data_IF_213197518751
#
_entry.id   IF_213197518751
#
_cell.length_a   1.000
_cell.length_b   1.000
_cell.length_c   1.000
_cell.angle_alpha   90.00
_cell.angle_beta   90.00
_cell.angle_gamma   90.00
#
_symmetry.space_group_name_H-M   'P 1'
#
loop_
_entity.id
_entity.type
_entity.pdbx_description
1 polymer ?
#
# COMPACT_ATOMS: atom_id res chain seq x y z
N UNK A 1 -1.45 18.22 -13.76
CA UNK A 1 -2.47 17.06 -13.82
C UNK A 1 -3.14 16.60 -15.59
N UNK A 2 -3.66 17.74 -15.67
CA UNK A 2 -4.38 17.07 -17.01
C UNK A 2 -3.46 17.38 -17.88
N UNK A 3 -2.15 18.04 -18.37
CA UNK A 3 -1.03 17.88 -19.22
C UNK A 3 -0.12 16.28 -18.99
N UNK A 4 0.00 16.21 -18.36
CA UNK A 4 0.25 14.68 -17.71
C UNK A 4 -0.60 13.30 -17.97
N UNK A 5 -2.20 13.70 -18.15
CA UNK A 5 -2.78 12.83 -18.05
C UNK A 5 -3.32 12.33 -19.80
N UNK A 6 -2.75 13.68 -20.17
CA UNK A 6 -3.10 14.28 -21.56
C UNK A 6 -1.87 13.30 -22.33
N UNK A 7 -0.61 13.58 -21.75
CA UNK A 7 0.23 13.28 -22.54
C UNK A 7 0.60 10.98 -22.08
N UNK A 8 0.09 10.77 -21.20
CA UNK A 8 -0.11 9.72 -21.15
C UNK A 8 -1.01 9.00 -21.38
N UNK A 9 -2.26 9.77 -22.05
CA UNK A 9 -3.30 9.30 -22.92
C UNK A 9 -2.77 9.25 -24.77
N UNK A 10 -1.91 10.20 -24.73
CA UNK A 10 -1.52 10.57 -26.14
C UNK A 10 -0.16 9.22 -26.55
N UNK A 11 0.56 8.62 -25.43
CA UNK A 11 1.33 7.74 -25.25
C UNK A 11 1.19 5.68 -25.00
N UNK A 12 -0.57 5.96 -24.84
CA UNK A 12 -0.80 5.05 -24.49
C UNK A 12 -0.69 4.35 -23.05
N UNK A 13 -0.18 5.05 -22.27
CA UNK A 13 -0.15 4.84 -21.07
C UNK A 13 -1.58 4.62 -20.13
N UNK A 14 -1.59 3.84 -19.14
CA UNK A 14 -2.94 3.41 -18.30
C UNK A 14 -3.04 4.45 -17.21
N UNK A 15 -4.03 5.00 -17.51
CA UNK A 15 -3.84 6.52 -16.15
C UNK A 15 -5.51 6.08 -15.60
N UNK A 16 -5.43 6.50 -14.14
CA UNK A 16 -5.79 6.30 -13.11
C UNK A 16 -5.96 8.29 -12.57
N UNK A 17 -7.28 8.60 -12.20
CA UNK A 17 -7.50 9.90 -11.82
C UNK A 17 -8.59 9.60 -10.11
N UNK A 18 -7.99 10.48 -9.33
CA UNK A 18 -8.75 10.25 -7.67
C UNK A 18 -8.94 11.85 -7.70
N UNK A 19 -10.19 12.45 -7.88
CA UNK A 19 -10.88 13.70 -7.72
C UNK A 19 -12.39 13.59 -6.47
N UNK A 20 -11.93 15.17 -5.83
CA UNK A 20 -12.78 15.11 -5.53
C UNK A 20 -14.16 16.36 -5.62
N UNK A 21 -14.12 16.25 -6.89
CA UNK A 21 -15.05 16.66 -7.72
C UNK A 21 -15.95 15.95 -9.04
N UNK A 22 -17.13 16.28 -9.41
CA UNK A 22 -18.06 15.87 -10.04
C UNK A 22 -17.18 16.27 -11.28
N UNK A 23 -17.18 15.60 -12.62
CA UNK A 23 -17.07 16.12 -14.09
C UNK A 23 -15.68 16.70 -14.35
N UNK A 24 -15.09 16.60 -13.90
CA UNK A 24 -13.58 17.58 -14.02
C UNK A 24 -12.91 17.49 -15.34
N UNK A 25 -12.64 18.49 -16.15
CA UNK A 25 -11.98 18.22 -17.34
C UNK A 25 -10.83 17.13 -17.22
N UNK A 26 -10.03 17.20 -15.87
CA UNK A 26 -8.85 15.87 -15.72
C UNK A 26 -9.72 14.79 -16.28
N UNK A 27 -10.86 14.61 -15.84
CA UNK A 27 -12.09 13.02 -16.42
C UNK A 27 -11.73 12.62 -17.65
N UNK A 28 -12.06 13.80 -18.52
CA UNK A 28 -11.78 13.24 -19.97
C UNK A 28 -10.53 12.62 -20.69
N UNK A 29 -9.24 12.79 -19.53
CA UNK A 29 -7.67 12.13 -20.10
C UNK A 29 -7.55 11.06 -19.40
N UNK A 30 -8.77 10.39 -18.73
CA UNK A 30 -8.10 9.30 -17.67
C UNK A 30 -8.82 8.00 -17.82
N UNK A 31 -8.70 7.32 -17.63
CA UNK A 31 -9.19 5.32 -17.90
C UNK A 31 -9.74 5.38 -16.77
N UNK A 32 -9.74 5.05 -15.67
CA UNK A 32 -10.06 4.69 -14.12
C UNK A 32 -10.18 6.08 -13.58
N UNK A 33 -11.33 6.31 -13.16
CA UNK A 33 -12.01 7.89 -12.53
C UNK A 33 -12.78 6.89 -10.83
N UNK A 34 -11.91 7.40 -10.52
CA UNK A 34 -12.51 7.65 -8.71
C UNK A 34 -12.59 9.17 -8.22
N UNK A 35 -13.87 9.64 -8.55
CA UNK A 35 -14.83 10.66 -7.55
C UNK A 35 -15.76 10.34 -5.97
N UNK A 36 -14.41 11.02 -5.11
CA UNK A 36 -14.84 11.28 -4.07
C UNK A 36 -15.31 12.41 -3.17
N UNK A 37 -16.53 12.86 -3.13
CA UNK A 37 -17.35 13.98 -3.01
C UNK A 37 -17.50 14.23 -1.93
N UNK A 38 -16.39 15.10 -1.13
CA UNK A 38 -16.31 15.20 0.29
C UNK A 38 -17.17 16.31 0.97
N UNK A 39 -17.71 16.61 -0.31
CA UNK A 39 -18.53 18.23 0.34
C UNK A 39 -17.42 19.60 0.79
N UNK A 40 -17.93 20.63 0.75
CA UNK A 40 -17.64 21.49 1.06
C UNK A 40 -16.31 21.47 2.66
N UNK A 41 -15.18 22.22 2.67
CA UNK A 41 -14.43 21.72 3.05
C UNK A 41 -14.80 23.24 4.96
N UNK A 42 -14.37 22.89 6.01
CA UNK A 42 -14.56 23.55 7.33
C UNK A 42 -14.30 24.79 7.08
N UNK A 43 -12.57 24.80 6.33
CA UNK A 43 -12.20 25.84 5.79
C UNK A 43 -12.72 26.09 4.77
N UNK A 44 -12.96 27.14 4.21
CA UNK A 44 -13.40 27.53 2.22
C UNK A 44 -11.71 27.03 1.92
N UNK A 45 -11.90 26.42 0.63
CA UNK A 45 -11.06 25.69 -0.16
C UNK A 45 -9.59 25.29 0.53
N UNK A 46 -9.51 25.07 1.86
CA UNK A 46 -8.38 24.02 2.17
C UNK A 46 -8.70 22.55 2.13
N UNK A 47 -8.48 22.19 0.89
CA UNK A 47 -8.43 20.72 0.39
C UNK A 47 -7.20 19.75 1.27
N UNK A 48 -6.18 20.10 1.55
CA UNK A 48 -5.43 19.48 2.53
C UNK A 48 -6.29 18.99 3.80
N UNK A 49 -7.67 19.06 4.09
CA UNK A 49 -8.26 18.44 4.90
C UNK A 49 -9.27 17.04 4.94
N UNK A 50 -10.69 17.63 4.09
CA UNK A 50 -11.08 16.02 3.94
C UNK A 50 -10.78 15.35 2.54
N UNK A 51 -10.93 16.33 1.33
CA UNK A 51 -10.63 15.69 0.15
C UNK A 51 -8.26 15.25 0.31
N UNK A 52 -7.55 15.94 1.01
CA UNK A 52 -6.67 15.24 1.63
C UNK A 52 -6.74 13.93 2.07
N UNK A 53 -7.30 13.60 3.12
CA UNK A 53 -7.22 12.93 4.01
C UNK A 53 -8.62 11.57 2.79
N UNK A 54 -9.32 11.61 2.36
CA UNK A 54 -10.05 11.16 1.31
C UNK A 54 -8.49 10.41 0.24
N UNK A 55 -8.15 11.08 -0.35
CA UNK A 55 -6.78 10.67 -0.84
C UNK A 55 -5.98 9.85 -0.75
N UNK A 56 -5.32 10.66 0.76
CA UNK A 56 -4.80 8.75 1.60
C UNK A 56 -5.39 8.17 1.25
N UNK A 57 -6.73 8.15 1.55
CA UNK A 57 -7.47 6.55 2.05
C UNK A 57 -6.96 5.49 0.96
N UNK A 58 -7.66 6.46 -0.21
CA UNK A 58 -7.72 5.74 -1.57
C UNK A 58 -6.18 5.06 -2.14
N UNK A 59 -5.27 6.30 -1.56
CA UNK A 59 -4.33 5.24 -2.24
C UNK A 59 -3.18 4.87 -1.40
N UNK A 60 -3.71 4.68 0.12
CA UNK A 60 -2.82 3.13 1.02
C UNK A 60 -3.99 2.33 0.67
N UNK A 61 -5.44 2.02 -0.11
CA UNK A 61 -6.24 1.25 -0.35
C UNK A 61 -5.51 0.50 -1.60
N UNK A 62 -4.91 1.69 -2.69
CA UNK A 62 -4.72 0.75 -4.14
C UNK A 62 -3.16 0.53 -3.42
N UNK A 63 -2.25 0.61 -3.02
CA UNK A 63 -1.24 -0.13 -2.81
C UNK A 63 -0.83 -1.50 -2.03
N UNK A 64 -2.11 -1.27 -0.90
CA UNK A 64 -2.29 -2.61 0.15
C UNK A 64 -2.69 -3.37 -0.64
N UNK A 65 -3.68 -3.48 -1.16
CA UNK A 65 -4.80 -4.36 -2.21
C UNK A 65 -3.36 -4.97 -3.30
N UNK A 66 -3.23 -4.00 -3.94
CA UNK A 66 -1.74 -4.32 -4.87
C UNK A 66 -0.64 -5.35 -4.43
N UNK A 67 -0.24 -4.88 -3.12
CA UNK A 67 0.78 -5.51 -2.58
C UNK A 67 -0.03 -6.95 -2.11
N UNK A 68 -1.13 -7.20 -1.92
CA UNK A 68 -1.64 -8.11 -0.87
C UNK A 68 -2.08 -9.46 -2.59
N UNK A 69 -2.46 -8.61 -3.34
CA UNK A 69 -2.29 -9.53 -4.68
C UNK A 69 -1.07 -10.01 -4.95
N UNK A 70 -0.43 -9.31 -4.99
CA UNK A 70 1.21 -10.05 -5.62
C UNK A 70 1.73 -10.67 -3.99
N UNK A 71 1.17 -11.36 -3.40
CA UNK A 71 1.41 -12.07 -2.50
C UNK A 71 2.39 -11.83 -1.31
N UNK A 72 2.12 -10.50 -1.29
CA UNK A 72 3.66 -9.43 -0.36
C UNK A 72 3.17 -9.55 1.59
N UNK A 73 1.27 -10.51 1.43
CA UNK A 73 1.17 -10.43 2.54
C UNK A 73 0.34 -12.06 2.69
N UNK A 74 0.67 -12.45 4.15
CA UNK A 74 0.04 -14.10 4.26
C UNK A 74 -0.77 -13.58 5.48
N UNK A 75 -2.21 -14.33 5.14
CA UNK A 75 -3.35 -13.52 5.97
C UNK A 75 -3.40 -12.42 6.54
N UNK A 76 -2.82 -11.72 7.32
CA UNK A 76 -2.97 -10.21 7.81
C UNK A 76 -1.48 -9.91 7.84
N UNK A 77 -0.58 -10.81 7.79
CA UNK A 77 1.09 -10.41 8.13
C UNK A 77 1.57 -9.97 6.82
N UNK A 78 2.18 -8.99 6.90
CA UNK A 78 3.60 -8.56 5.97
C UNK A 78 4.67 -9.05 6.10
N UNK A 79 5.14 -10.49 5.22
CA UNK A 79 5.97 -11.13 5.07
C UNK A 79 7.62 -10.93 4.73
N UNK A 80 6.92 -9.56 3.41
CA UNK A 80 8.21 -9.24 2.68
C UNK A 80 8.63 -7.67 3.10
N UNK A 81 8.15 -7.49 4.86
CA UNK A 81 8.70 -6.74 5.23
C UNK A 81 10.54 -6.40 5.11
N UNK A 82 10.94 -4.90 5.01
CA UNK A 82 12.79 -4.64 5.00
C UNK A 82 12.20 -4.86 7.10
N UNK A 83 13.64 -5.70 7.48
CA UNK A 83 14.07 -5.31 8.54
C UNK A 83 15.05 -4.60 8.74
N UNK A 84 14.81 -3.17 9.01
CA UNK A 84 15.80 -2.01 9.05
C UNK A 84 15.96 -1.65 10.55
N UNK A 85 15.10 -1.99 11.61
CA UNK A 85 15.54 -1.58 12.75
C UNK A 85 15.23 -2.79 13.85
N UNK A 86 15.15 -2.76 15.17
CA UNK A 86 15.00 -3.87 15.78
C UNK A 86 13.39 -3.82 15.98
N UNK A 87 12.67 -2.96 16.16
CA UNK A 87 11.47 -3.00 16.06
C UNK A 87 10.72 -4.30 15.03
N UNK A 88 11.07 -3.49 13.77
CA UNK A 88 10.83 -4.72 12.68
C UNK A 88 11.32 -6.43 12.66
N UNK A 89 12.76 -5.44 13.02
CA UNK A 89 13.42 -7.31 13.65
C UNK A 89 12.56 -8.13 14.63
N UNK A 90 12.03 -7.57 15.63
CA UNK A 90 11.03 -7.96 16.61
C UNK A 90 10.02 -8.63 16.18
N UNK A 91 8.63 -7.64 15.54
CA UNK A 91 7.85 -8.44 14.58
C UNK A 91 8.36 -9.41 13.45
N UNK A 92 8.88 -9.29 12.88
CA UNK A 92 9.48 -10.72 12.10
C UNK A 92 9.78 -11.72 13.15
N UNK A 93 10.36 -11.59 13.80
CA UNK A 93 10.68 -13.07 14.77
C UNK A 93 9.14 -13.66 15.15
N UNK A 94 8.63 -12.29 16.05
CA UNK A 94 6.93 -12.94 16.50
C UNK A 94 6.10 -13.57 14.90
N UNK A 95 6.44 -12.93 13.82
CA UNK A 95 5.24 -13.38 12.77
C UNK A 95 6.40 -15.00 12.73
N UNK A 96 7.26 -15.20 12.35
CA UNK A 96 8.25 -16.75 12.21
C UNK A 96 7.78 -17.41 12.91
N UNK A 97 8.17 -16.90 14.20
CA UNK A 97 7.30 -17.80 15.55
C UNK A 97 5.31 -18.49 15.51
N UNK A 98 5.22 -17.12 14.97
CA UNK A 98 3.54 -17.68 15.21
C UNK A 98 3.08 -18.40 13.98
N UNK A 99 3.79 -18.10 12.72
CA UNK A 99 3.55 -18.96 11.39
C UNK A 99 4.07 -20.38 11.61
N UNK A 100 5.36 -20.76 12.35
CA UNK A 100 5.78 -21.96 12.36
C UNK A 100 5.15 -23.08 13.52
N UNK A 101 5.10 -22.30 14.62
CA UNK A 101 4.86 -22.88 16.32
C UNK A 101 5.75 -23.18 16.61
N UNK A 102 6.79 -22.54 16.57
CA UNK A 102 8.53 -22.50 17.03
C UNK A 102 8.58 -21.38 17.65
N UNK A 103 9.57 -21.61 18.88
CA UNK A 103 9.85 -21.33 19.97
C UNK A 103 10.76 -19.75 19.20
N UNK A 104 10.11 -18.77 20.54
CA UNK A 104 11.03 -16.92 19.71
C UNK A 104 12.15 -17.25 19.63
N UNK A 105 12.89 -18.27 19.92
CA UNK A 105 14.61 -18.59 19.93
C UNK A 105 14.56 -19.25 18.52
N UNK A 106 14.02 -19.87 18.31
CA UNK A 106 14.79 -20.95 17.00
C UNK A 106 13.82 -19.58 16.05
N UNK A 107 13.09 -18.73 16.16
CA UNK A 107 12.36 -17.95 14.80
C UNK A 107 13.84 -16.99 14.83
N UNK A 108 14.00 -16.57 16.05
CA UNK A 108 15.19 -15.18 15.90
C UNK A 108 16.23 -15.85 14.92
N UNK A 109 16.96 -17.34 15.62
CA UNK A 109 17.76 -17.86 14.44
C UNK A 109 17.72 -17.93 13.17
N UNK A 110 16.56 -17.93 12.74
CA UNK A 110 15.71 -18.07 11.44
C UNK A 110 16.25 -16.82 10.42
N UNK A 111 15.24 -15.76 11.38
CA UNK A 111 15.58 -14.48 10.87
C UNK A 111 16.91 -14.07 10.62
N UNK A 112 17.77 -14.33 11.80
CA UNK A 112 19.33 -14.14 11.47
C UNK A 112 19.62 -14.56 10.64
N UNK A 113 19.59 -15.93 9.95
CA UNK A 113 20.20 -16.84 8.84
C UNK A 113 19.43 -16.63 7.64
N UNK A 114 18.07 -15.87 7.81
CA UNK A 114 17.54 -15.58 6.03
C UNK A 114 17.31 -14.13 6.12
N UNK A 115 17.39 -13.37 7.11
CA UNK A 115 17.50 -12.05 7.13
C UNK A 115 16.26 -11.21 6.25
N UNK A 116 15.50 -12.37 6.39
CA UNK A 116 13.63 -12.28 5.95
C UNK A 116 12.73 -13.45 5.90
N UNK A 117 11.51 -12.61 6.54
CA UNK A 117 10.26 -13.17 7.07
C UNK A 117 9.92 -14.53 6.22
N UNK A 118 9.57 -14.25 4.65
CA UNK A 118 9.24 -15.17 3.68
C UNK A 118 10.13 -16.41 3.97
N UNK A 119 11.93 -15.89 3.00
CA UNK A 119 12.75 -16.80 3.38
C UNK A 119 12.57 -17.70 5.01
N UNK A 120 12.24 -17.16 5.67
CA UNK A 120 12.56 -17.74 7.44
C UNK A 120 11.38 -18.88 7.50
N UNK A 121 9.88 -18.41 6.79
CA UNK A 121 8.83 -19.57 7.19
C UNK A 121 9.00 -20.10 5.64
N UNK A 122 9.50 -19.94 4.41
CA UNK A 122 9.59 -20.92 3.49
C UNK A 122 10.64 -22.14 3.34
N UNK A 123 11.39 -21.51 3.73
CA UNK A 123 12.87 -22.99 4.26
C UNK A 123 12.35 -23.69 5.13
N UNK A 124 11.31 -23.85 5.81
CA UNK A 124 11.27 -24.83 6.72
C UNK A 124 9.81 -25.94 6.90
N UNK A 125 9.22 -25.61 5.25
CA UNK A 125 8.45 -26.66 4.31
C UNK A 125 9.38 -27.12 3.67
#
# INVERSE_FOLDING_TARGET
>A
VVGGLRDCKDNNILTGLITCNTNTKASSFADVIVETIVGAEVVTGSTRMKSGTAQKLILNMISTTLMIKLGKVRGNKMVDMQLSNSKLVDRGVRFVSDELGISYKEAEKRIDNYKSVRKAIDSYK
#
